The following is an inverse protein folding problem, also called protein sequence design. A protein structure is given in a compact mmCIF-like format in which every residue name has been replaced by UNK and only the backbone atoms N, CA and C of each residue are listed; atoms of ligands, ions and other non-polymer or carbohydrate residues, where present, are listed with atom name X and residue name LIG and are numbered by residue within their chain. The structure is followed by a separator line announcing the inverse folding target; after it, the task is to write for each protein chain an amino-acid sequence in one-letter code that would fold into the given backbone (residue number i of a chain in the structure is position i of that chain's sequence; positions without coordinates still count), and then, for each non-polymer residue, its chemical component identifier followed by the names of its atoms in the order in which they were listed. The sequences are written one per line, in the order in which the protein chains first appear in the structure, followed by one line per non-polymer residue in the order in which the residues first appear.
data_IF_157680325740
#
_entry.id   IF_157680325740
#
_cell.length_a   1.000
_cell.length_b   1.000
_cell.length_c   1.000
_cell.angle_alpha   90.00
_cell.angle_beta   90.00
_cell.angle_gamma   90.00
#
_symmetry.space_group_name_H-M   'P 1'
#
loop_
_entity.id
_entity.type
_entity.pdbx_description
1 polymer ?
#
# COMPACT_ATOMS: atom_id res chain seq x y z
N UNK A 1 -10.88 -14.74 -0.04
CA UNK A 1 -10.09 -15.60 0.36
C UNK A 1 -8.32 -14.59 0.17
N UNK A 2 -7.82 -14.41 -0.57
CA UNK A 2 -6.71 -13.66 -0.59
C UNK A 2 -6.08 -12.62 -0.09
N UNK A 3 -7.06 -11.88 0.21
CA UNK A 3 -6.09 -10.24 0.87
C UNK A 3 -6.89 -9.99 2.10
N UNK A 4 -7.69 -10.18 2.55
CA UNK A 4 -8.84 -10.66 3.99
C UNK A 4 -8.36 -11.18 4.79
N UNK A 5 -7.86 -10.60 6.31
CA UNK A 5 -7.72 -11.54 7.51
C UNK A 5 -8.82 -12.44 7.71
N UNK A 6 -8.83 -13.52 8.29
CA UNK A 6 -7.52 -14.69 8.46
C UNK A 6 -6.83 -14.99 7.22
N UNK A 7 -7.48 -15.03 6.02
CA UNK A 7 -7.30 -15.59 4.48
C UNK A 7 -5.57 -15.59 4.09
N UNK A 8 -5.62 -14.22 4.15
CA UNK A 8 -4.17 -13.56 3.75
C UNK A 8 -3.12 -14.25 4.71
N UNK A 9 -3.09 -14.93 5.55
CA UNK A 9 -2.01 -15.68 6.33
C UNK A 9 -1.36 -16.33 5.43
N UNK A 10 -1.89 -17.33 4.41
CA UNK A 10 -1.63 -17.87 3.80
C UNK A 10 -0.60 -17.68 3.26
N UNK A 11 -0.46 -16.14 2.56
CA UNK A 11 0.82 -15.51 1.44
C UNK A 11 1.91 -15.42 3.08
N UNK A 12 2.14 -15.89 4.10
CA UNK A 12 3.34 -15.56 5.38
C UNK A 12 4.40 -16.20 5.08
N UNK A 13 4.41 -17.64 4.47
CA UNK A 13 5.99 -18.04 4.06
C UNK A 13 6.41 -17.11 2.24
N UNK A 14 5.52 -16.67 1.76
CA UNK A 14 5.99 -16.43 0.33
C UNK A 14 6.36 -14.63 0.63
N UNK A 15 5.80 -13.99 1.67
CA UNK A 15 6.02 -12.45 2.02
C UNK A 15 7.24 -12.82 2.98
N UNK A 16 7.64 -13.41 3.53
CA UNK A 16 8.51 -13.53 4.72
C UNK A 16 10.32 -14.59 4.06
N UNK A 17 9.91 -14.89 3.12
CA UNK A 17 10.62 -15.30 1.94
C UNK A 17 11.46 -13.71 1.10
N UNK A 18 10.19 -13.43 0.47
CA UNK A 18 10.89 -12.24 -0.47
C UNK A 18 10.66 -10.85 0.60
N UNK A 19 10.43 -10.41 1.44
CA UNK A 19 11.78 -9.91 2.74
C UNK A 19 13.07 -10.02 2.87
N UNK A 20 13.34 -11.62 3.15
CA UNK A 20 14.49 -11.78 3.34
C UNK A 20 15.77 -12.00 2.03
N UNK A 21 15.23 -12.65 1.12
CA UNK A 21 15.94 -12.74 -0.12
C UNK A 21 16.21 -11.07 -0.50
N UNK A 22 15.13 -9.80 -0.45
CA UNK A 22 15.16 -8.56 -0.44
C UNK A 22 16.37 -7.95 0.13
N UNK A 23 16.13 -8.57 1.65
CA UNK A 23 17.43 -7.59 2.59
C UNK A 23 18.49 -8.41 2.48
N UNK A 24 19.02 -9.84 1.95
CA UNK A 24 20.03 -10.52 2.02
C UNK A 24 20.77 -9.67 0.82
N UNK A 25 20.10 -8.96 -0.45
CA UNK A 25 21.11 -8.15 -1.64
C UNK A 25 21.90 -6.91 -1.22
N UNK A 26 21.74 -6.40 0.25
CA UNK A 26 22.26 -5.45 0.60
C UNK A 26 22.54 -5.39 1.94
N UNK A 27 22.27 -6.75 2.97
CA UNK A 27 22.40 -6.55 4.32
C UNK A 27 24.75 -6.24 4.08
N UNK A 28 25.03 -6.60 4.03
CA UNK A 28 26.59 -6.90 3.85
C UNK A 28 27.31 -5.23 4.00
N UNK A 29 26.63 -4.45 3.16
CA UNK A 29 27.02 -3.49 2.94
C UNK A 29 26.97 -2.39 3.98
N UNK A 30 25.75 -2.10 5.11
CA UNK A 30 25.75 -1.55 6.08
C UNK A 30 24.88 -0.67 5.58
N UNK A 31 24.73 0.00 4.65
CA UNK A 31 23.77 0.96 3.93
C UNK A 31 23.05 0.47 2.80
N UNK A 32 21.75 1.25 2.86
CA UNK A 32 20.83 0.79 1.70
C UNK A 32 19.53 2.41 1.17
N UNK A 33 19.46 2.27 -0.22
CA UNK A 33 18.07 3.02 -0.49
C UNK A 33 17.29 2.05 -0.45
N UNK A 34 16.54 2.55 0.73
CA UNK A 34 15.43 1.37 1.07
C UNK A 34 14.52 1.16 -0.17
N UNK A 35 13.95 2.39 -0.64
CA UNK A 35 12.94 2.44 -1.22
C UNK A 35 13.00 1.45 -2.43
N UNK A 36 14.17 1.31 -3.54
CA UNK A 36 14.04 1.17 -4.24
C UNK A 36 14.80 -0.52 -4.07
N UNK A 37 15.42 -0.36 -2.69
CA UNK A 37 15.94 -2.13 -2.52
C UNK A 37 14.70 -2.93 -1.80
N UNK A 38 14.00 -2.22 -0.97
CA UNK A 38 12.93 -2.94 -0.63
C UNK A 38 11.27 -2.74 -0.34
N UNK A 39 11.50 -1.74 -0.07
CA UNK A 39 9.70 -1.16 0.05
C UNK A 39 9.40 -0.96 -1.11
N UNK A 40 9.80 -0.33 -2.11
CA UNK A 40 8.99 -1.19 -3.65
C UNK A 40 8.86 -2.61 -4.21
N UNK A 41 10.33 -3.23 -4.10
CA UNK A 41 10.18 -4.48 -4.64
C UNK A 41 8.94 -5.29 -3.80
N UNK A 42 8.95 -5.81 -2.39
CA UNK A 42 8.36 -6.31 -1.81
C UNK A 42 7.11 -6.57 -2.19
N UNK A 43 6.18 -5.13 -1.29
CA UNK A 43 4.17 -5.10 -2.45
C UNK A 43 4.52 -5.83 -3.83
N UNK A 44 5.36 -5.51 -4.45
CA UNK A 44 5.22 -5.65 -6.24
C UNK A 44 5.57 -7.23 -5.94
N UNK A 45 5.71 -7.82 -5.43
CA UNK A 45 6.59 -9.72 -5.49
C UNK A 45 5.06 -10.14 -4.94
N UNK A 46 4.37 -9.41 -4.22
CA UNK A 46 3.55 -10.22 -3.13
C UNK A 46 2.58 -10.09 -4.07
N UNK A 47 1.75 -8.76 -4.45
CA UNK A 47 0.58 -8.73 -5.51
C UNK A 47 0.89 -9.37 -6.56
N UNK A 48 2.00 -9.59 -7.23
CA UNK A 48 2.23 -10.05 -8.76
C UNK A 48 2.24 -11.76 -8.57
N UNK A 49 2.79 -12.30 -7.73
CA UNK A 49 2.42 -13.41 -7.05
C UNK A 49 1.07 -13.90 -6.85
N UNK A 50 0.17 -12.76 -6.10
CA UNK A 50 -1.10 -13.61 -5.77
C UNK A 50 -2.35 -13.55 -6.90
N UNK A 51 -2.03 -12.39 -7.71
CA UNK A 51 -2.94 -12.49 -9.08
C UNK A 51 -2.99 -13.30 -9.89
N UNK A 52 -1.10 -13.93 -10.10
CA UNK A 52 -0.55 -15.05 -10.35
C UNK A 52 -0.01 -14.44 -11.54
N UNK A 53 0.37 -13.55 -12.16
CA UNK A 53 1.10 -13.11 -12.84
C UNK A 53 2.55 -13.59 -12.90
N UNK A 54 3.13 -13.73 -13.99
CA UNK A 54 4.51 -14.18 -14.04
C UNK A 54 5.25 -13.00 -13.83
N UNK A 55 6.35 -13.12 -12.48
CA UNK A 55 7.31 -12.50 -11.99
C UNK A 55 8.25 -11.77 -12.74
N UNK A 56 8.81 -12.72 -14.12
CA UNK A 56 9.22 -12.09 -14.78
C UNK A 56 8.83 -10.83 -15.94
N UNK A 57 7.10 -10.70 -15.80
CA UNK A 57 7.00 -9.78 -16.18
C UNK A 57 6.70 -8.71 -14.94
N UNK A 58 7.19 -8.71 -13.91
CA UNK A 58 7.52 -7.41 -12.75
C UNK A 58 7.49 -6.05 -13.65
N UNK A 59 8.50 -6.24 -14.47
CA UNK A 59 9.05 -4.66 -15.25
C UNK A 59 8.11 -4.12 -16.06
N UNK A 60 6.92 -4.54 -16.73
CA UNK A 60 5.88 -4.29 -17.05
C UNK A 60 5.32 -4.00 -16.79
N UNK A 61 4.41 -4.45 -15.42
CA UNK A 61 3.48 -4.15 -14.69
C UNK A 61 3.92 -3.40 -14.19
N UNK A 62 4.82 -2.82 -13.60
CA UNK A 62 5.49 -1.51 -12.74
C UNK A 62 5.21 -0.30 -13.90
N UNK A 63 5.34 -0.29 -15.37
CA UNK A 63 5.18 0.56 -16.30
C UNK A 63 3.46 1.13 -16.51
N UNK A 64 2.78 -0.22 -16.52
CA UNK A 64 1.62 0.04 -16.09
C UNK A 64 0.64 0.68 -14.83
N UNK A 65 1.29 0.26 -14.09
CA UNK A 65 1.22 0.73 -12.64
C UNK A 65 1.40 2.23 -12.47
N UNK A 66 2.54 2.98 -13.32
CA UNK A 66 2.93 3.95 -12.76
C UNK A 66 1.88 4.95 -13.61
N UNK A 67 1.35 4.56 -15.16
CA UNK A 67 0.19 5.03 -15.86
C UNK A 67 -1.09 4.91 -15.03
N UNK A 68 -1.46 3.90 -14.43
CA UNK A 68 -2.78 3.77 -13.56
C UNK A 68 -2.52 4.95 -11.78
N UNK A 69 -1.41 5.58 -11.83
CA UNK A 69 -1.35 6.06 -10.97
C UNK A 69 -1.37 7.72 -11.31
N UNK A 70 -0.70 7.88 -12.29
CA UNK A 70 -0.17 9.52 -13.16
C UNK A 70 -0.65 10.09 -12.51
N UNK A 71 -2.41 9.66 -12.90
CA UNK A 71 -3.29 10.90 -12.67
C UNK A 71 -3.13 11.61 -11.63
N UNK A 72 -3.04 10.97 -10.36
CA UNK A 72 -3.00 11.14 -8.50
C UNK A 72 -2.04 11.90 -8.38
N UNK A 73 -0.95 12.01 -9.43
CA UNK A 73 0.37 12.64 -9.06
C UNK A 73 0.42 13.88 -9.71
N UNK A 74 0.13 13.52 -10.73
CA UNK A 74 0.71 14.63 -12.01
C UNK A 74 -0.46 15.65 -12.47
N UNK A 75 -1.49 15.21 -11.93
CA UNK A 75 -3.04 15.40 -12.85
C UNK A 75 -2.98 16.69 -11.89
N UNK A 76 -3.84 18.37 -12.54
CA UNK A 76 -3.86 19.18 -12.12
C UNK A 76 -5.63 19.30 -11.38
N UNK A 77 -5.96 20.42 -10.89
CA UNK A 77 -7.08 21.09 -10.28
C UNK A 77 -8.00 19.54 -9.83
N UNK A 78 -8.80 20.08 -8.99
CA UNK A 78 -9.68 18.87 -8.28
C UNK A 78 -10.05 17.42 -9.15
N UNK A 79 -9.92 17.86 -10.06
CA UNK A 79 -10.27 16.37 -11.11
C UNK A 79 -9.75 15.60 -11.48
N UNK A 80 -8.10 16.52 -10.93
CA UNK A 80 -6.70 15.26 -11.41
C UNK A 80 -6.70 14.95 -12.82
N UNK A 81 -6.76 16.35 -13.39
CA UNK A 81 -6.68 16.41 -15.17
C UNK A 81 -5.16 16.45 -15.61
N UNK A 82 -4.99 15.33 -16.77
CA UNK A 82 -3.75 15.08 -17.27
C UNK A 82 -4.36 16.34 -18.76
N UNK A 83 -2.84 16.35 -19.41
CA UNK A 83 -2.58 16.94 -20.70
C UNK A 83 -3.40 16.23 -21.60
N UNK A 84 -3.88 16.53 -22.82
CA UNK A 84 -4.39 15.72 -23.80
C UNK A 84 -3.08 14.39 -24.62
N UNK A 85 -2.03 15.03 -24.54
CA UNK A 85 -0.79 14.24 -24.74
C UNK A 85 -0.87 13.26 -23.45
N UNK A 86 -0.54 13.38 -22.67
CA UNK A 86 -0.56 12.54 -21.53
C UNK A 86 -1.71 11.85 -21.03
N UNK A 87 -3.15 11.94 -21.39
CA UNK A 87 -4.09 11.51 -21.51
C UNK A 87 -4.50 10.55 -22.31
N UNK A 88 -3.59 10.39 -23.58
CA UNK A 88 -3.08 9.81 -24.68
C UNK A 88 -2.65 8.81 -24.57
N UNK A 89 -1.13 8.88 -24.23
CA UNK A 89 -0.48 7.83 -23.78
C UNK A 89 -0.57 6.83 -22.37
N UNK A 90 -1.46 7.41 -21.59
CA UNK A 90 -1.70 6.92 -20.91
C UNK A 90 -2.63 6.06 -20.86
N UNK A 91 -3.92 5.84 -21.75
CA UNK A 91 -5.09 5.65 -22.44
C UNK A 91 -4.23 4.11 -23.06
N UNK A 92 -3.31 4.34 -24.04
CA UNK A 92 -2.95 3.45 -24.66
C UNK A 92 -2.08 2.34 -24.00
N UNK A 93 -1.39 2.76 -22.85
CA UNK A 93 -0.75 2.28 -21.76
C UNK A 93 -1.82 1.55 -20.95
N UNK A 94 -2.89 2.23 -20.64
CA UNK A 94 -3.93 0.77 -19.72
C UNK A 94 -4.52 0.06 -20.97
N UNK A 95 -4.71 0.36 -22.12
CA UNK A 95 -5.69 -0.47 -22.94
C UNK A 95 -4.27 -1.74 -22.97
N UNK A 96 -3.52 -1.33 -23.04
CA UNK A 96 -2.00 -2.56 -23.39
C UNK A 96 -1.96 -3.47 -22.03
N UNK A 97 -2.40 -3.09 -20.51
CA UNK A 97 -2.81 -3.78 -20.09
C UNK A 97 -3.88 -4.29 -20.11
N UNK A 98 -4.81 -4.03 -20.11
CA UNK A 98 -5.70 -4.60 -20.20
C UNK A 98 -5.90 -5.93 -21.21
N UNK A 99 -5.13 -5.62 -22.48
CA UNK A 99 -5.03 -6.64 -23.25
C UNK A 99 -4.27 -7.98 -22.48
N UNK A 100 -3.46 -7.46 -21.75
CA UNK A 100 -2.15 -8.45 -20.70
C UNK A 100 -2.82 -9.02 -19.97
N UNK A 101 -4.06 -8.41 -19.31
CA UNK A 101 -4.72 -8.84 -17.95
C UNK A 101 -5.82 -10.08 -19.12
N UNK A 102 -6.23 -9.73 -20.48
CA UNK A 102 -7.08 -10.70 -20.83
C UNK A 102 -6.33 -11.87 -21.31
N UNK A 103 -5.20 -12.06 -21.59
CA UNK A 103 -4.06 -12.87 -21.87
C UNK A 103 -4.12 -13.87 -21.20
N UNK A 104 -3.51 -13.05 -19.69
CA UNK A 104 -4.12 -14.05 -18.77
C UNK A 104 -5.13 -14.42 -18.18
N UNK A 105 -6.02 -14.34 -18.38
CA UNK A 105 -7.41 -14.81 -18.08
C UNK A 105 -7.54 -16.13 -18.93
N UNK A 106 -7.08 -16.11 -19.98
CA UNK A 106 -7.33 -16.76 -21.11
C UNK A 106 -5.90 -18.25 -20.79
N UNK A 107 -4.97 -17.96 -20.19
CA UNK A 107 -4.33 -18.89 -19.80
C UNK A 107 -4.54 -19.60 -19.10
N UNK A 108 -5.22 -18.84 -17.75
CA UNK A 108 -5.57 -19.50 -16.76
C UNK A 108 -7.22 -20.47 -16.61
N UNK A 109 -7.79 -20.27 -18.06
CA UNK A 109 -8.85 -20.92 -18.06
C UNK A 109 -8.29 -22.29 -18.66
N UNK A 110 -6.97 -22.33 -19.62
CA UNK A 110 -6.94 -23.37 -19.83
C UNK A 110 -5.48 -23.97 -19.14
N UNK A 111 -5.11 -23.46 -18.17
CA UNK A 111 -3.71 -23.31 -17.19
C UNK A 111 -4.23 -23.38 -15.89
N UNK A 112 -5.46 -23.69 -15.06
CA UNK A 112 -5.58 -22.84 -13.94
C UNK A 112 -4.61 -23.35 -12.91
N UNK A 113 -4.03 -22.17 -12.02
CA UNK A 113 -3.52 -22.09 -10.72
C UNK A 113 -4.12 -21.89 -9.42
N UNK A 114 -3.27 -22.06 -8.32
CA UNK A 114 -3.83 -21.33 -6.99
C UNK A 114 -3.18 -19.86 -7.46
N UNK A 115 -3.88 -18.73 -7.66
CA UNK A 115 -3.79 -17.57 -7.89
C UNK A 115 -5.76 -16.87 -7.61
N UNK A 116 -5.09 -15.89 -8.01
CA UNK A 116 -6.75 -14.83 -7.40
C UNK A 116 -6.99 -14.74 -8.82
N UNK A 117 -6.47 -14.85 -9.92
CA UNK A 117 -7.20 -14.73 -11.31
C UNK A 117 -8.17 -15.98 -12.05
N UNK A 118 -7.32 -17.25 -11.39
CA UNK A 118 -8.09 -18.83 -11.78
C UNK A 118 -9.58 -18.75 -10.62
N UNK A 119 -9.25 -18.34 -9.47
CA UNK A 119 -10.45 -17.89 -8.38
C UNK A 119 -11.55 -17.24 -8.89
N UNK A 120 -11.10 -15.79 -9.54
CA UNK A 120 -12.16 -14.78 -9.66
C UNK A 120 -13.15 -15.56 -11.37
N UNK A 121 -12.21 -15.99 -12.15
CA UNK A 121 -12.75 -16.74 -13.17
C UNK A 121 -14.02 -17.94 -12.92
N UNK A 122 -13.71 -18.52 -11.60
CA UNK A 122 -14.70 -19.93 -11.19
C UNK A 122 -15.61 -18.99 -10.25
N UNK A 123 -15.55 -18.05 -9.09
CA UNK A 123 -16.18 -17.48 -8.21
C UNK A 123 -17.67 -17.23 -8.95
N UNK A 124 -18.36 -17.83 -7.94
CA UNK A 124 -20.43 -17.39 -7.89
C UNK A 124 -20.10 -16.31 -7.38
N UNK A 125 -21.15 -15.32 -7.22
CA UNK A 125 -21.91 -14.59 -6.75
C UNK A 125 -23.16 -13.92 -6.93
N UNK A 126 -23.84 -13.31 -6.00
CA UNK A 126 -25.07 -12.18 -6.34
C UNK A 126 -25.70 -13.29 -5.80
N UNK A 127 -27.50 -13.08 -6.06
CA UNK A 127 -28.63 -13.91 -5.91
C UNK A 127 -28.73 -14.83 -6.52
N UNK A 128 -28.22 -14.40 -7.69
CA UNK A 128 -28.27 -15.80 -8.61
C UNK A 128 -27.01 -16.94 -9.15
N UNK A 129 -26.66 -16.32 -7.97
CA UNK A 129 -24.67 -17.31 -8.38
C UNK A 129 -24.14 -17.30 -9.78
N UNK A 130 -23.89 -16.03 -10.29
CA UNK A 130 -23.78 -16.09 -11.85
C UNK A 130 -22.02 -15.98 -11.54
N UNK A 131 -21.18 -16.45 -12.99
CA UNK A 131 -19.66 -15.92 -12.41
C UNK A 131 -19.27 -14.69 -12.84
N UNK A 132 -18.38 -14.26 -12.86
CA UNK A 132 -17.65 -12.83 -13.13
C UNK A 132 -17.47 -13.04 -14.68
N UNK A 133 -17.66 -11.79 -15.30
CA UNK A 133 -17.89 -11.84 -17.36
C UNK A 133 -16.18 -11.02 -17.16
N UNK A 134 -15.52 -11.43 -18.18
CA UNK A 134 -13.90 -10.86 -18.23
C UNK A 134 -13.84 -9.52 -17.91
N UNK A 135 -14.77 -8.79 -18.14
CA UNK A 135 -14.52 -7.11 -17.72
C UNK A 135 -14.37 -7.26 -16.21
N UNK A 136 -15.86 -7.95 -15.75
CA UNK A 136 -15.38 -7.84 -14.55
C UNK A 136 -14.23 -8.12 -13.49
N UNK A 137 -13.47 -9.14 -14.24
CA UNK A 137 -12.21 -10.01 -13.60
C UNK A 137 -11.33 -9.11 -13.81
N UNK A 138 -11.30 -8.31 -15.04
CA UNK A 138 -10.16 -7.35 -15.38
C UNK A 138 -10.25 -6.38 -14.59
N UNK A 139 -11.92 -5.87 -13.85
CA UNK A 139 -11.89 -4.58 -13.19
C UNK A 139 -11.40 -4.87 -12.00
N UNK A 140 -11.63 -5.78 -11.10
CA UNK A 140 -11.54 -6.84 -9.91
C UNK A 140 -9.71 -6.50 -10.04
N UNK A 141 -8.95 -6.94 -11.05
CA UNK A 141 -7.56 -7.35 -11.28
C UNK A 141 -6.50 -5.92 -11.27
N UNK A 142 -7.05 -5.05 -11.77
CA UNK A 142 -6.43 -3.57 -12.45
C UNK A 142 -6.73 -2.71 -11.07
N UNK A 143 -7.97 -3.20 -10.42
CA UNK A 143 -8.24 -2.45 -9.04
C UNK A 143 -7.19 -3.02 -7.30
N UNK A 144 -7.02 -4.05 -7.53
CA UNK A 144 -6.12 -5.27 -6.87
C UNK A 144 -4.57 -4.71 -7.15
N UNK A 145 -4.34 -4.31 -8.74
CA UNK A 145 -2.93 -3.70 -8.92
C UNK A 145 -2.58 -2.62 -8.57
N UNK A 146 -2.97 -1.80 -8.65
CA UNK A 146 -3.01 -0.47 -8.35
C UNK A 146 -2.90 0.09 -7.06
N UNK A 147 -4.04 -0.96 -5.93
CA UNK A 147 -4.08 -0.48 -4.71
C UNK A 147 -2.63 -1.58 -3.93
N UNK A 148 -2.39 -2.71 -4.60
CA UNK A 148 -1.18 -3.59 -3.99
C UNK A 148 -0.03 -2.97 -3.62
N UNK A 149 0.36 -2.00 -4.24
CA UNK A 149 1.96 -1.67 -4.26
C UNK A 149 2.09 -0.88 -4.46
N UNK A 150 1.90 0.35 -4.49
CA UNK A 150 2.39 1.48 -3.83
C UNK A 150 1.97 2.17 -2.47
N UNK A 151 0.68 2.17 -2.36
CA UNK A 151 0.09 2.39 -0.77
C UNK A 151 1.47 1.57 0.28
N UNK A 152 1.71 0.02 -0.04
CA UNK A 152 2.14 -0.30 1.22
C UNK A 152 3.53 0.09 0.88
N UNK A 153 4.32 -0.03 -0.50
CA UNK A 153 5.49 0.93 -0.33
C UNK A 153 6.07 1.83 0.48
N UNK A 154 5.19 3.20 0.50
CA UNK A 154 5.32 4.09 1.53
C UNK A 154 4.99 4.10 3.25
N UNK A 155 4.10 2.89 3.36
CA UNK A 155 3.79 2.89 4.87
C UNK A 155 5.26 2.47 5.02
N UNK A 156 5.71 0.94 4.13
CA UNK A 156 6.87 0.62 4.44
C UNK A 156 8.13 1.42 4.89
N UNK A 157 8.14 2.71 3.72
CA UNK A 157 9.25 3.40 3.96
C UNK A 157 8.96 4.48 5.20
N UNK A 158 7.69 4.81 5.20
CA UNK A 158 7.65 5.49 6.83
C UNK A 158 7.72 4.80 7.75
N UNK A 159 7.82 3.59 8.63
CA UNK A 159 7.85 2.28 9.34
C UNK A 159 9.06 2.08 9.25
N UNK A 160 10.15 2.31 8.28
CA UNK A 160 11.65 2.24 8.71
C UNK A 160 12.14 3.58 8.72
N UNK A 161 11.39 4.56 8.31
CA UNK A 161 12.15 6.18 8.72
C UNK A 161 11.79 6.03 9.95
N UNK A 162 10.55 5.93 10.64
CA UNK A 162 10.30 5.99 11.93
C UNK A 162 11.53 4.97 13.06
N UNK A 163 11.83 4.01 12.69
CA UNK A 163 12.61 3.19 13.34
C UNK A 163 13.79 3.60 13.42
N UNK A 164 14.79 3.93 12.27
CA UNK A 164 15.83 4.75 11.79
C UNK A 164 16.15 6.24 12.72
N UNK A 165 15.07 6.91 13.30
CA UNK A 165 14.71 7.94 13.72
C UNK A 165 14.42 7.98 15.06
N UNK A 166 14.34 6.96 16.01
CA UNK A 166 13.66 6.52 17.43
C UNK A 166 14.28 5.04 17.98
N UNK A 167 15.66 5.28 18.54
CA UNK A 167 16.09 4.35 18.65
C UNK A 167 15.57 3.52 20.05
N UNK A 168 15.35 4.24 20.57
CA UNK A 168 14.09 3.33 22.11
C UNK A 168 13.07 2.58 22.10
N UNK A 169 12.30 3.22 20.69
CA UNK A 169 11.42 2.28 20.10
C UNK A 169 11.75 0.74 19.29
N UNK A 170 13.12 0.65 18.55
CA UNK A 170 13.14 -0.30 18.24
C UNK A 170 13.61 -1.10 19.66
N UNK A 171 14.27 -0.93 20.59
CA UNK A 171 14.69 -1.57 21.69
C UNK A 171 12.96 -2.24 22.33
N UNK A 172 12.11 -1.58 22.42
CA UNK A 172 10.68 -1.75 23.02
C UNK A 172 10.47 -2.87 22.45
N UNK A 173 10.27 -2.81 20.57
CA UNK A 173 9.84 -3.26 20.12
C UNK A 173 10.51 -5.00 19.94
N UNK A 174 11.91 -4.89 20.23
CA UNK A 174 12.59 -5.66 20.38
C UNK A 174 12.46 -6.61 21.64
N UNK A 175 11.93 -6.38 22.49
CA UNK A 175 11.89 -6.64 23.96
C UNK A 175 10.79 -7.37 23.96
N UNK A 176 9.56 -6.98 23.45
CA UNK A 176 8.12 -7.38 23.01
C UNK A 176 8.13 -7.22 21.64
N UNK A 177 7.65 -8.19 20.78
CA UNK A 177 7.78 -8.77 19.60
C UNK A 177 6.06 -8.40 19.18
N UNK A 178 4.97 -8.71 20.43
CA UNK A 178 3.80 -8.34 20.55
C UNK A 178 3.33 -7.44 19.99
N UNK A 179 4.25 -6.36 20.24
CA UNK A 179 4.29 -4.56 19.92
C UNK A 179 3.95 -4.25 18.42
N UNK A 180 4.35 -4.95 17.45
CA UNK A 180 4.87 -4.95 16.65
C UNK A 180 3.26 -4.49 15.80
N UNK A 181 2.78 -5.09 16.04
CA UNK A 181 1.22 -5.30 15.46
C UNK A 181 0.76 -3.34 15.78
N UNK A 182 1.43 -2.51 17.26
CA UNK A 182 0.71 -1.69 17.48
C UNK A 182 1.50 -0.77 16.66
N UNK A 183 2.64 -0.91 16.32
CA UNK A 183 3.51 -0.31 15.99
C UNK A 183 2.90 0.71 14.60
N UNK A 184 2.38 -1.05 13.91
CA UNK A 184 2.24 -1.02 12.46
C UNK A 184 1.21 0.80 12.30
N UNK A 185 0.14 -0.31 13.25
CA UNK A 185 -0.89 0.60 13.29
C UNK A 185 -0.79 2.49 13.89
N UNK A 186 0.04 3.03 14.34
CA UNK A 186 -0.06 4.00 14.93
C UNK A 186 1.28 4.87 13.65
N UNK A 187 1.83 3.75 13.04
CA UNK A 187 2.76 4.28 11.56
C UNK A 187 2.05 4.64 10.68
N UNK A 188 1.06 4.17 10.33
CA UNK A 188 -0.24 3.98 9.23
C UNK A 188 -1.25 5.02 10.02
N UNK A 189 -1.16 5.57 11.13
CA UNK A 189 -1.95 6.98 11.70
C UNK A 189 -1.14 8.25 11.27
N UNK A 190 -0.17 8.27 11.59
CA UNK A 190 0.68 9.33 11.69
C UNK A 190 1.13 9.26 10.13
N UNK A 191 1.37 8.13 9.25
CA UNK A 191 1.70 8.69 7.69
C UNK A 191 1.00 7.81 7.00
N UNK A 192 -0.33 7.76 6.70
CA UNK A 192 -1.13 7.19 5.77
C UNK A 192 -0.86 7.47 4.46
N UNK A 193 -0.53 6.48 3.57
CA UNK A 193 0.16 6.65 2.45
C UNK A 193 -0.87 7.58 1.12
N UNK A 194 -1.95 7.49 1.73
CA UNK A 194 -3.26 8.22 0.60
C UNK A 194 -3.50 9.36 1.97
N UNK A 195 -3.50 10.02 1.78
CA UNK A 195 -3.89 11.29 2.41
C UNK A 195 -5.57 11.84 2.88
N UNK A 196 -6.15 11.16 1.47
CA UNK A 196 -6.85 11.54 1.44
C UNK A 196 -7.88 11.55 0.14
N UNK A 197 -8.93 11.11 -0.13
CA UNK A 197 -9.95 10.94 -1.26
C UNK A 197 -10.68 11.96 -1.45
N UNK A 198 -11.29 12.65 -3.14
CA UNK A 198 -11.89 13.40 -4.00
C UNK A 198 -12.98 12.61 -4.27
N UNK A 199 -13.72 11.52 -3.69
CA UNK A 199 -14.56 10.86 -4.71
C UNK A 199 -16.41 10.86 -3.88
N UNK A 200 -16.42 12.08 -2.96
CA UNK A 200 -17.78 11.95 -2.58
C UNK A 200 -18.25 12.60 -2.86
N UNK A 201 -19.43 12.98 -4.11
CA UNK A 201 -20.70 13.20 -4.93
C UNK A 201 -21.68 13.66 -3.39
N UNK A 202 -22.32 14.90 -3.08
CA UNK A 202 -23.33 15.28 -2.16
C UNK A 202 -24.59 14.85 -2.83
N UNK A 203 -25.14 14.38 -2.38
CA UNK A 203 -26.75 13.60 -3.39
C UNK A 203 -27.93 14.54 -3.11
N UNK A 204 -27.83 15.23 -2.01
CA UNK A 204 -28.82 16.42 -1.32
C UNK A 204 -28.19 17.20 -0.77
N UNK A 205 -28.93 18.25 -0.23
CA UNK A 205 -28.03 19.61 0.40
C UNK A 205 -27.87 18.92 1.88
N UNK A 206 -26.65 19.23 2.24
CA UNK A 206 -26.98 18.72 3.71
C UNK A 206 -25.83 20.13 4.24
N UNK A 207 -26.30 19.69 5.83
CA UNK A 207 -25.38 20.69 6.80
C UNK A 207 -24.20 19.85 7.54
N UNK A 208 -22.63 20.08 7.36
CA UNK A 208 -22.23 19.49 8.05
C UNK A 208 -21.01 20.24 9.06
N UNK A 209 -21.58 20.07 10.08
CA UNK A 209 -20.39 21.26 11.16
C UNK A 209 -20.65 22.38 10.85
N UNK A 210 -21.90 22.96 10.84
CA UNK A 210 -22.61 24.07 10.23
C UNK A 210 -21.90 24.86 9.24
N UNK A 211 -21.26 24.06 8.17
CA UNK A 211 -21.14 24.63 6.77
C UNK A 211 -22.37 23.75 5.90
N UNK A 212 -23.12 24.43 4.91
CA UNK A 212 -24.02 24.44 4.15
C UNK A 212 -22.96 23.90 2.86
N UNK A 213 -23.18 22.62 2.71
CA UNK A 213 -22.99 22.20 1.53
C UNK A 213 -23.66 22.04 0.49
N UNK A 214 -23.72 22.15 -0.60
CA UNK A 214 -25.59 22.10 -1.99
C UNK A 214 -24.86 20.87 -2.44
N UNK A 215 -26.54 19.84 -3.15
CA UNK A 215 -26.64 19.15 -3.67
C UNK A 215 -25.34 19.15 -4.84
N UNK A 216 -24.44 18.08 -5.42
CA UNK A 216 -23.78 18.15 -6.82
C UNK A 216 -22.07 18.46 -6.18
N UNK A 217 -21.93 19.13 -5.20
CA UNK A 217 -20.25 19.09 -4.16
C UNK A 217 -19.63 18.34 -4.05
N UNK A 218 -18.25 18.33 -4.33
CA UNK A 218 -17.39 17.18 -4.20
C UNK A 218 -16.97 17.25 -2.76
N UNK A 219 -17.33 16.60 -2.02
CA UNK A 219 -15.80 16.38 -0.67
C UNK A 219 -14.49 15.57 -0.92
N UNK A 220 -13.72 16.42 -0.36
CA UNK A 220 -12.39 15.44 -0.23
C UNK A 220 -12.20 15.59 1.47
N UNK A 221 -12.26 13.94 1.79
CA UNK A 221 -12.20 13.56 2.84
C UNK A 221 -10.60 12.89 2.53
N UNK A 222 -10.30 13.61 4.12
CA UNK A 222 -8.91 14.16 4.82
C UNK A 222 -8.46 13.32 5.90
N UNK A 223 -7.75 11.89 4.95
CA UNK A 223 -7.50 11.00 6.20
C UNK A 223 -6.59 10.91 6.74
N UNK A 224 -5.44 11.86 6.81
CA UNK A 224 -3.95 12.11 7.41
C UNK A 224 -4.22 13.01 8.61
N UNK A 225 -5.89 14.03 7.69
CA UNK A 225 -6.21 14.97 9.10
C UNK A 225 -7.19 14.76 10.19
N UNK A 226 -7.79 13.23 9.83
CA UNK A 226 -8.60 13.11 10.57
C UNK A 226 -7.35 11.68 11.56
N UNK A 227 -6.64 11.19 11.34
CA UNK A 227 -5.92 10.43 12.16
C UNK A 227 -5.07 11.14 12.92
N UNK A 228 -5.03 12.19 12.92
CA UNK A 228 -4.57 13.27 13.75
C UNK A 228 -5.61 14.49 14.64
N UNK A 229 -6.65 13.84 14.56
CA UNK A 229 -7.99 14.35 15.00
C UNK A 229 -7.58 14.62 16.62
N UNK A 230 -7.62 15.38 17.65
CA UNK A 230 -7.28 15.17 19.20
C UNK A 230 -8.44 14.73 19.83
N UNK A 231 -9.17 15.35 19.11
CA UNK A 231 -10.90 14.67 19.59
C UNK A 231 -10.88 13.31 19.94
N UNK A 232 -10.44 11.94 18.58
CA UNK A 232 -9.98 11.02 18.55
C UNK A 232 -9.35 10.18 19.20
N UNK A 233 -8.01 11.41 19.16
CA UNK A 233 -6.23 10.63 19.66
C UNK A 233 -5.87 11.66 19.84
N UNK A 234 -6.01 11.41 21.56
CA UNK A 234 -4.66 12.09 22.00
C UNK A 234 -3.33 11.34 21.45
N UNK A 235 -2.33 12.76 21.58
CA UNK A 235 -0.98 12.49 21.51
C UNK A 235 -1.11 12.12 19.65
N UNK A 236 -1.50 13.22 19.26
CA UNK A 236 -1.46 13.21 17.93
C UNK A 236 -0.13 13.38 16.84
N UNK A 237 0.90 13.62 16.86
CA UNK A 237 1.95 13.02 16.40
C UNK A 237 3.02 12.65 17.21
N UNK A 238 2.85 11.63 18.08
CA UNK A 238 3.73 10.49 19.13
C UNK A 238 2.96 8.77 18.86
N UNK A 239 4.11 7.93 18.29
CA UNK A 239 3.83 6.52 18.71
C UNK A 239 3.51 5.90 19.99
N UNK A 240 2.12 5.38 20.04
CA UNK A 240 1.63 5.34 21.38
C UNK A 240 1.58 3.65 21.13
N UNK A 241 2.59 2.96 22.00
CA UNK A 241 2.12 1.12 21.73
C UNK A 241 1.21 0.91 22.49
N UNK A 242 0.56 1.63 23.45
CA UNK A 242 -0.14 1.18 24.59
C UNK A 242 -1.84 1.97 24.10
N UNK A 243 -1.79 2.15 22.82
CA UNK A 243 -3.32 3.01 22.54
C UNK A 243 -4.17 1.83 22.24
N UNK A 244 -5.07 1.78 22.90
CA UNK A 244 -6.26 0.94 22.75
C UNK A 244 -6.99 0.14 21.75
N UNK A 245 -6.84 1.71 20.72
CA UNK A 245 -8.03 0.84 19.93
C UNK A 245 -7.20 1.91 18.03
N UNK A 246 -5.63 0.99 18.48
CA UNK A 246 -4.85 2.08 17.00
C UNK A 246 -5.42 2.09 15.91
N UNK A 247 -5.88 0.68 15.20
CA UNK A 247 -6.98 0.46 14.01
C UNK A 247 -7.95 1.61 13.56
N UNK A 248 -7.97 2.24 14.55
CA UNK A 248 -9.55 3.27 14.18
C UNK A 248 -9.20 4.32 12.94
N UNK A 249 -7.82 4.40 12.66
CA UNK A 249 -7.23 5.33 12.01
C UNK A 249 -8.45 5.10 10.50
N UNK A 250 -8.34 6.31 9.77
CA UNK A 250 -8.75 6.46 8.27
C UNK A 250 -8.07 5.56 7.35
N UNK A 251 -6.79 5.26 7.51
CA UNK A 251 -5.90 5.35 6.20
C UNK A 251 -6.98 4.12 5.10
N UNK A 252 -7.05 3.17 5.72
CA UNK A 252 -7.66 2.24 5.23
C UNK A 252 -9.15 2.39 4.44
N UNK A 253 -9.83 3.48 5.11
CA UNK A 253 -11.39 4.02 4.67
C UNK A 253 -12.06 3.38 6.20
N UNK A 254 -13.31 3.78 5.76
CA UNK A 254 -14.54 2.92 6.49
C UNK A 254 -15.40 2.66 5.69
N UNK A 255 -16.50 2.03 6.08
CA UNK A 255 -17.69 1.52 5.27
C UNK A 255 -17.61 0.40 4.35
N UNK A 256 -18.71 0.90 3.32
CA UNK A 256 -18.82 -0.45 2.10
C UNK A 256 -17.55 0.03 1.52
N UNK A 257 -16.62 0.93 1.42
CA UNK A 257 -15.53 1.42 0.27
C UNK A 257 -14.09 1.01 1.56
N UNK A 258 -14.45 0.23 2.47
CA UNK A 258 -13.17 0.10 3.22
C UNK A 258 -12.16 -0.47 2.62
N UNK A 259 -10.77 -0.57 2.67
CA UNK A 259 -9.86 -1.14 1.71
C UNK A 259 -9.76 -2.59 1.81
N UNK A 260 -9.96 -3.24 0.81
CA UNK A 260 -9.98 -4.96 0.47
C UNK A 260 -8.80 -5.51 0.96
N UNK A 261 -7.57 -4.91 0.86
CA UNK A 261 -5.96 -5.12 1.02
C UNK A 261 -5.76 -4.80 2.79
N UNK A 262 -6.76 -4.47 3.22
CA UNK A 262 -6.03 -3.80 4.54
C UNK A 262 -5.77 -5.13 5.39
N UNK A 263 -5.91 -6.34 5.15
CA UNK A 263 -5.67 -7.23 5.75
C UNK A 263 -3.99 -7.63 5.17
N UNK A 264 -4.05 -8.36 4.12
CA UNK A 264 -2.77 -8.28 3.40
C UNK A 264 -1.79 -7.15 3.82
N UNK A 265 -2.33 -5.92 3.43
CA UNK A 265 -0.80 -4.97 3.82
C UNK A 265 -0.34 -4.93 5.14
N UNK A 266 -1.46 -5.14 6.60
CA UNK A 266 -0.95 -5.77 7.64
C UNK A 266 -0.02 -6.45 7.46
N UNK A 267 -0.18 -7.61 7.19
CA UNK A 267 0.74 -8.48 7.14
C UNK A 267 1.72 -8.48 6.58
N UNK A 268 1.89 -7.74 5.66
CA UNK A 268 3.16 -6.90 4.63
C UNK A 268 4.41 -6.52 5.53
N UNK A 269 3.33 -5.49 6.01
CA UNK A 269 4.11 -4.54 6.76
C UNK A 269 4.80 -5.32 8.45
N UNK A 270 3.42 -6.06 9.44
CA UNK A 270 4.19 -6.91 10.12
C UNK A 270 5.20 -7.63 10.01
N UNK A 271 5.39 -8.63 9.13
CA UNK A 271 6.50 -9.36 8.63
C UNK A 271 7.66 -8.52 8.32
N UNK A 272 7.83 -7.37 7.19
CA UNK A 272 8.80 -6.55 7.42
C UNK A 272 9.60 -6.27 8.57
N UNK A 273 8.48 -5.08 9.45
CA UNK A 273 9.45 -4.86 10.70
C UNK A 273 9.69 -6.07 11.40
N UNK A 274 9.36 -7.00 11.67
CA UNK A 274 9.82 -7.84 12.36
C UNK A 274 11.49 -8.17 11.48
N UNK A 275 11.17 -8.94 10.01
CA UNK A 275 12.30 -9.14 9.32
C UNK A 275 13.57 -7.85 9.96
N UNK A 276 13.21 -6.53 9.87
CA UNK A 276 14.17 -5.28 10.03
C UNK A 276 14.62 -5.56 11.27
N UNK A 277 13.82 -6.20 12.66
CA UNK A 277 14.28 -5.74 13.80
C UNK A 277 15.01 -7.21 14.40
N UNK A 278 15.12 -8.16 13.19
CA UNK A 278 15.74 -9.24 13.25
C UNK A 278 17.26 -9.43 13.15
N UNK A 279 17.49 -8.05 12.04
CA UNK A 279 18.66 -8.46 11.08
C UNK A 279 19.29 -7.03 11.28
N UNK A 280 18.73 -5.85 11.44
CA UNK A 280 19.18 -4.69 11.04
C UNK A 280 19.52 -4.34 12.80
N UNK A 281 20.66 -3.60 13.04
CA UNK A 281 21.14 -3.05 14.47
C UNK A 281 21.55 -1.57 14.17
N UNK A 282 21.59 -1.04 15.19
CA UNK A 282 21.75 0.55 15.01
C UNK A 282 21.69 1.31 13.66
N UNK A 283 20.08 1.05 13.38
CA UNK A 283 19.47 1.43 12.47
C UNK A 283 19.43 3.32 12.18
N UNK A 284 19.90 3.83 11.07
CA UNK A 284 19.40 5.63 11.28
C UNK A 284 19.47 5.47 9.90
N UNK A 285 19.15 7.61 9.65
CA UNK A 285 19.03 8.12 8.67
C UNK A 285 20.78 8.47 7.98
N UNK A 286 20.97 8.12 6.25
CA UNK A 286 22.30 8.46 6.45
C UNK A 286 22.36 9.60 6.18
N UNK A 287 23.88 9.75 6.64
CA UNK A 287 24.04 11.36 6.87
C UNK A 287 23.46 12.50 5.73
N UNK A 288 22.86 13.30 5.50
CA UNK A 288 23.43 14.23 4.07
C UNK A 288 22.79 13.91 2.78
N UNK A 289 22.46 12.15 2.78
CA UNK A 289 21.48 11.56 1.82
C UNK A 289 20.03 11.76 1.94
N UNK A 290 19.40 12.62 2.59
CA UNK A 290 17.95 12.27 2.65
C UNK A 290 17.40 13.85 2.75
N UNK A 291 16.71 14.18 1.55
CA UNK A 291 15.81 15.04 1.94
C UNK A 291 14.16 14.86 1.91
N UNK A 292 14.35 14.19 3.02
CA UNK A 292 12.62 13.54 2.94
C UNK A 292 11.81 14.24 2.24
N UNK A 293 11.77 14.71 0.61
CA UNK A 293 10.71 14.79 -0.13
C UNK A 293 9.53 13.94 -0.84
N UNK A 294 8.71 14.17 -0.67
CA UNK A 294 7.24 13.62 -1.32
C UNK A 294 6.87 13.64 -2.11
N UNK A 295 6.10 12.49 -2.63
CA UNK A 295 5.86 12.64 -4.06
C UNK A 295 4.34 13.76 -4.03
N UNK A 296 4.07 14.49 -4.92
CA UNK A 296 3.26 15.38 -5.04
C UNK A 296 1.92 14.56 -5.12
N UNK A 297 0.57 15.02 -4.97
CA UNK A 297 -0.69 15.15 -4.61
C UNK A 297 -1.50 14.24 -3.46
N UNK A 298 -2.47 13.13 -3.41
CA UNK A 298 -2.74 12.55 -2.50
C UNK A 298 -1.74 11.72 -1.69
N UNK A 299 -0.84 11.24 -2.64
CA UNK A 299 0.05 10.01 -1.89
C UNK A 299 1.21 11.17 -0.85
N UNK A 300 1.40 10.22 0.65
CA UNK A 300 2.38 10.67 0.98
C UNK A 300 3.31 9.18 1.09
N UNK A 301 4.23 9.21 0.23
CA UNK A 301 5.54 8.46 -0.77
C UNK A 301 6.93 9.42 -0.44
N UNK A 302 7.84 8.99 0.22
CA UNK A 302 9.01 9.35 0.24
C UNK A 302 9.35 8.98 -1.28
N UNK A 303 10.42 9.87 -1.82
CA UNK A 303 11.13 9.12 -3.40
C UNK A 303 12.16 8.19 -2.55
N UNK A 304 12.98 8.85 -2.07
CA UNK A 304 14.18 7.91 -1.27
C UNK A 304 14.21 7.80 0.20
N UNK A 305 14.53 7.03 0.72
CA UNK A 305 15.27 6.97 2.27
C UNK A 305 16.51 6.37 1.83
N UNK A 306 17.69 6.77 2.30
CA UNK A 306 18.82 6.16 2.75
C UNK A 306 19.17 5.87 3.82
N UNK A 307 19.81 4.49 4.18
CA UNK A 307 19.80 4.44 5.64
C UNK A 307 21.07 3.54 5.93
N UNK A 308 21.77 3.76 6.98
CA UNK A 308 22.89 2.99 7.26
C UNK A 308 22.39 1.96 8.92
N UNK A 309 23.00 1.35 8.62
CA UNK A 309 22.92 0.22 9.75
C UNK A 309 24.14 -0.78 10.20
N UNK A 310 23.83 -1.51 11.38
CA UNK A 310 24.95 -2.84 11.25
C UNK A 310 24.01 -3.81 11.15
N UNK A 311 24.88 -4.99 10.79
CA UNK A 311 24.38 -6.55 10.83
C UNK A 311 24.18 -6.82 11.84
N UNK A 312 23.16 -7.58 12.46
CA UNK A 312 22.38 -8.37 13.44
C UNK A 312 22.80 -9.35 13.72
N UNK A 313 24.19 -9.89 14.63
CA UNK A 313 24.20 -11.16 14.52
C UNK A 313 25.40 -11.63 13.99
N UNK A 314 25.83 -10.10 13.04
CA UNK A 314 27.71 -11.06 12.44
C UNK A 314 28.44 -11.31 13.75
#
# INVERSE_FOLDING_TARGET
PWVALPAAERHTPMITKAANDLMDKWIEKGEVELVKAFAAPLPQIVITTILGFPLEDMGKTRIWEEEQVKRFVYGFSHKNLLTPEQEKANAEALVAFQHYIGEQIEDKRQNPRDDMITFLINVEYGPEKRRLTDPEIASVVYGMHIGGNETTQYALTAEAMLLAQQPDLVEELRADRSKVRFFVEEALRLYAPTQGLSTRVVMKDIELRGVEIPRGSMLHLRYGAANRDPDLCPATDSIDLTRKNPGRHLTFSMGPRVCPGAGLSRLEQNIAVNVMLDRLDNLRLAPDKNDLTHQPGIMLGLWELNLEFDQRGA
#
